data_IF_177223971123
#
_entry.id   IF_177223971123
#
_cell.length_a   1.000
_cell.length_b   1.000
_cell.length_c   1.000
_cell.angle_alpha   90.00
_cell.angle_beta   90.00
_cell.angle_gamma   90.00
#
_symmetry.space_group_name_H-M   'P 1'
#
loop_
_entity.id
_entity.type
_entity.pdbx_description
1 polymer ?
#
# COMPACT_ATOMS: atom_id res chain seq x y z
N UNK A 1 7.49 -18.73 -20.25
CA UNK A 1 9.10 -18.71 -20.36
C UNK A 1 9.84 -17.61 -19.40
N UNK A 2 10.10 -16.57 -19.05
CA UNK A 2 10.56 -15.85 -18.20
C UNK A 2 10.72 -16.31 -17.09
N UNK A 3 9.64 -16.73 -16.08
CA UNK A 3 9.46 -17.11 -14.67
C UNK A 3 9.96 -18.53 -14.89
N UNK A 4 9.94 -18.87 -15.66
CA UNK A 4 10.73 -20.34 -15.80
C UNK A 4 12.05 -20.37 -15.72
N UNK A 5 12.76 -19.91 -16.52
CA UNK A 5 14.08 -19.07 -16.36
C UNK A 5 14.34 -18.72 -14.76
N UNK A 6 13.83 -17.93 -14.11
CA UNK A 6 14.03 -18.28 -12.54
C UNK A 6 13.58 -19.28 -11.88
N UNK A 7 12.60 -19.79 -12.33
CA UNK A 7 12.69 -21.22 -11.32
C UNK A 7 13.43 -21.95 -11.66
N UNK A 8 13.99 -22.44 -12.67
CA UNK A 8 14.82 -22.80 -13.34
C UNK A 8 16.13 -22.94 -12.87
N UNK A 9 16.59 -21.55 -12.56
CA UNK A 9 17.82 -20.65 -11.98
C UNK A 9 17.73 -21.34 -10.60
N UNK A 10 16.48 -21.27 -10.29
CA UNK A 10 16.42 -21.58 -8.59
C UNK A 10 16.67 -23.22 -8.56
N UNK A 11 16.06 -24.05 -9.14
CA UNK A 11 16.37 -25.32 -9.48
C UNK A 11 17.68 -25.67 -9.35
N UNK A 12 18.67 -25.03 -10.56
CA UNK A 12 19.84 -25.60 -10.32
C UNK A 12 20.45 -25.51 -8.69
N UNK A 13 20.36 -23.83 -8.28
CA UNK A 13 20.87 -23.81 -7.18
C UNK A 13 20.39 -24.69 -5.51
N UNK A 14 19.02 -25.10 -5.40
CA UNK A 14 18.57 -25.96 -4.80
C UNK A 14 19.31 -27.50 -4.87
N UNK A 15 19.17 -27.97 -6.25
CA UNK A 15 19.71 -29.73 -6.40
C UNK A 15 21.25 -29.25 -6.27
N UNK A 16 22.42 -28.26 -6.32
CA UNK A 16 23.54 -28.21 -5.73
C UNK A 16 23.86 -28.22 -4.48
N UNK A 17 22.47 -27.92 -3.70
CA UNK A 17 22.34 -27.98 -2.40
C UNK A 17 22.11 -29.18 -1.48
N UNK A 18 20.86 -29.78 -2.36
CA UNK A 18 20.20 -30.77 -1.89
C UNK A 18 19.11 -29.79 -1.13
N UNK A 19 18.51 -28.58 -1.52
CA UNK A 19 17.32 -28.22 -1.13
C UNK A 19 15.99 -28.15 -2.00
N UNK A 20 14.89 -27.35 -1.24
CA UNK A 20 13.68 -26.90 -2.11
C UNK A 20 13.68 -25.91 -2.89
N UNK A 21 12.87 -25.82 -3.95
CA UNK A 21 12.10 -24.47 -4.30
C UNK A 21 11.11 -24.21 -4.13
N UNK A 22 11.07 -22.69 -3.69
CA UNK A 22 9.63 -21.78 -2.76
C UNK A 22 9.66 -21.30 -3.66
N UNK A 23 8.20 -20.92 -3.75
CA UNK A 23 7.80 -19.62 -4.52
C UNK A 23 6.89 -18.60 -3.24
N UNK A 24 6.97 -17.86 -3.12
CA UNK A 24 5.86 -16.94 -2.41
C UNK A 24 4.89 -16.20 -3.39
N UNK A 25 3.75 -16.72 -3.52
CA UNK A 25 2.72 -16.15 -4.32
C UNK A 25 1.72 -15.43 -3.82
N UNK A 26 1.39 -14.66 -4.45
CA UNK A 26 -0.31 -13.64 -3.91
C UNK A 26 -1.49 -14.41 -4.50
N UNK A 27 -2.37 -14.36 -3.21
CA UNK A 27 -3.29 -15.00 -3.30
C UNK A 27 -4.67 -14.51 -4.01
N UNK A 28 -4.89 -13.20 -2.97
CA UNK A 28 -5.79 -12.24 -3.10
C UNK A 28 -5.52 -11.66 -4.46
N UNK A 29 -4.64 -10.23 -4.72
CA UNK A 29 -4.34 -9.39 -5.39
C UNK A 29 -3.11 -8.87 -5.68
N UNK A 30 -2.81 -9.18 -7.12
CA UNK A 30 -1.59 -8.77 -7.80
C UNK A 30 -0.93 -7.55 -6.85
N UNK A 31 0.34 -7.33 -7.09
CA UNK A 31 1.28 -6.41 -6.82
C UNK A 31 1.00 -4.73 -7.37
N UNK A 32 0.30 -4.66 -8.08
CA UNK A 32 -0.56 -4.24 -8.79
C UNK A 32 -1.91 -3.48 -7.94
N UNK A 33 -2.29 -4.11 -7.19
CA UNK A 33 -3.64 -4.50 -6.57
C UNK A 33 -4.94 -4.47 -7.27
N UNK A 34 -4.75 -5.44 -8.37
CA UNK A 34 -5.59 -5.47 -9.72
C UNK A 34 -6.04 -7.16 -9.15
N UNK A 35 -7.34 -7.39 -9.24
CA UNK A 35 -7.71 -9.15 -9.06
C UNK A 35 -6.27 -9.69 -10.43
N UNK A 36 -6.07 -11.33 -10.05
CA UNK A 36 -5.18 -12.05 -10.98
C UNK A 36 -6.19 -12.32 -12.10
N UNK A 37 -5.37 -12.68 -13.24
CA UNK A 37 -6.11 -13.19 -14.39
C UNK A 37 -6.52 -14.41 -13.95
N UNK A 38 -5.57 -15.38 -13.85
CA UNK A 38 -6.11 -16.99 -13.43
C UNK A 38 -6.27 -16.85 -11.70
N UNK A 39 -7.20 -17.67 -11.26
CA UNK A 39 -7.12 -17.93 -9.20
C UNK A 39 -5.72 -18.20 -8.83
N UNK A 40 -5.55 -18.27 -7.51
CA UNK A 40 -4.60 -19.07 -7.37
C UNK A 40 -4.03 -20.48 -7.03
N UNK A 41 -4.94 -20.83 -7.08
CA UNK A 41 -5.02 -22.31 -7.51
C UNK A 41 -4.22 -22.77 -9.27
N UNK A 42 -4.79 -22.43 -10.02
CA UNK A 42 -4.15 -22.74 -11.75
C UNK A 42 -2.94 -21.93 -11.21
N UNK A 43 -2.62 -20.93 -10.96
CA UNK A 43 -0.72 -20.23 -10.87
C UNK A 43 0.14 -20.50 -10.33
N UNK A 44 -0.47 -21.59 -8.64
CA UNK A 44 0.17 -22.34 -7.92
C UNK A 44 0.61 -23.49 -9.33
N UNK A 45 -0.55 -24.28 -9.60
CA UNK A 45 -0.29 -25.42 -10.66
C UNK A 45 1.13 -25.04 -11.69
N UNK A 46 0.90 -24.09 -11.97
CA UNK A 46 1.76 -23.58 -13.06
C UNK A 46 3.32 -23.65 -12.74
N UNK A 47 3.33 -22.55 -11.47
CA UNK A 47 4.57 -22.88 -10.74
C UNK A 47 5.20 -24.20 -10.56
N UNK A 48 4.47 -24.89 -10.07
CA UNK A 48 4.36 -26.19 -9.69
C UNK A 48 5.27 -27.59 -10.97
N UNK A 49 4.80 -26.99 -11.65
CA UNK A 49 4.88 -27.57 -13.26
C UNK A 49 5.70 -26.88 -13.71
N UNK A 50 6.37 -25.51 -13.41
CA UNK A 50 7.58 -25.19 -13.83
C UNK A 50 8.43 -25.90 -13.05
N UNK A 51 8.40 -26.54 -12.01
CA UNK A 51 9.75 -26.87 -11.56
C UNK A 51 9.92 -26.41 -9.79
N UNK A 52 8.78 -25.80 -9.26
CA UNK A 52 8.91 -25.25 -7.78
C UNK A 52 8.36 -26.69 -7.15
N UNK A 53 8.36 -26.68 -5.88
CA UNK A 53 8.34 -27.93 -4.91
C UNK A 53 7.29 -27.22 -4.12
N UNK A 54 7.17 -26.07 -3.92
CA UNK A 54 6.14 -25.55 -2.40
C UNK A 54 5.83 -24.22 -2.84
N UNK A 55 4.89 -23.71 -3.05
CA UNK A 55 3.71 -22.37 -3.00
C UNK A 55 2.88 -22.25 -1.84
N UNK A 56 4.11 -21.11 -1.24
CA UNK A 56 3.77 -19.88 0.00
C UNK A 56 2.81 -18.78 -0.34
N UNK A 57 1.91 -18.93 0.18
CA UNK A 57 0.64 -17.98 -0.47
C UNK A 57 1.15 -16.80 1.15
N UNK A 58 1.20 -15.60 0.15
CA UNK A 58 1.05 -14.20 1.02
C UNK A 58 -0.48 -13.90 0.45
N UNK A 59 -1.20 -13.84 1.99
CA UNK A 59 -2.46 -13.43 2.12
C UNK A 59 -2.84 -12.33 3.11
N UNK A 60 -4.78 -11.92 3.05
CA UNK A 60 -4.86 -11.01 4.19
C UNK A 60 -4.57 -9.50 3.24
N UNK A 61 -4.10 -8.47 4.85
CA UNK A 61 -3.70 -7.33 4.32
C UNK A 61 -2.59 -7.05 4.04
N UNK A 62 -1.40 -8.35 3.71
CA UNK A 62 -0.37 -8.11 3.15
C UNK A 62 -0.55 -8.18 1.84
N UNK A 63 -1.41 -7.75 1.23
CA UNK A 63 -1.44 -7.20 -0.18
C UNK A 63 -2.25 -5.42 -0.48
N UNK A 64 -2.14 -5.25 0.93
CA UNK A 64 -2.88 -3.37 1.01
C UNK A 64 -1.44 -2.79 1.66
N UNK A 65 -0.43 -3.48 1.47
CA UNK A 65 0.85 -2.73 1.47
C UNK A 65 1.66 -1.92 0.08
N UNK A 66 1.92 -0.93 1.00
CA UNK A 66 2.66 -0.21 -0.81
C UNK A 66 4.32 -1.05 -0.55
N UNK A 67 4.51 -1.19 -2.07
CA UNK A 67 5.66 -1.69 -1.88
C UNK A 67 6.95 -0.60 -0.97
N UNK A 68 6.95 0.20 0.12
CA UNK A 68 7.63 0.45 1.05
C UNK A 68 7.65 -0.53 1.84
N UNK A 69 6.23 -0.91 2.33
CA UNK A 69 6.30 -2.23 3.28
C UNK A 69 6.37 -3.52 2.42
N UNK A 70 5.33 -3.80 1.80
CA UNK A 70 5.24 -5.01 1.58
C UNK A 70 6.64 -5.86 1.01
N UNK A 71 8.04 -5.12 0.75
CA UNK A 71 8.89 -5.61 0.66
C UNK A 71 10.19 -6.20 2.01
N UNK A 72 10.21 -5.33 2.69
CA UNK A 72 10.69 -5.38 4.29
C UNK A 72 10.19 -6.96 5.01
N UNK A 73 8.42 -6.75 4.84
CA UNK A 73 8.12 -7.95 5.08
C UNK A 73 8.12 -8.94 4.20
N UNK A 74 7.93 -9.31 3.36
CA UNK A 74 8.19 -10.67 2.35
C UNK A 74 9.70 -11.01 2.76
N UNK A 75 10.83 -10.52 2.57
CA UNK A 75 12.03 -10.55 2.97
C UNK A 75 12.74 -11.18 4.51
N UNK A 76 11.72 -10.51 5.43
CA UNK A 76 11.92 -11.67 6.58
C UNK A 76 10.85 -12.23 6.41
N UNK A 77 9.82 -12.50 6.05
CA UNK A 77 8.91 -13.88 6.05
C UNK A 77 9.91 -14.89 5.35
N UNK A 78 10.57 -14.76 4.08
CA UNK A 78 11.16 -15.52 3.74
C UNK A 78 12.45 -16.15 4.31
N UNK A 79 13.20 -14.83 4.93
CA UNK A 79 14.76 -15.18 6.04
C UNK A 79 14.14 -16.26 7.37
N UNK A 80 12.85 -15.74 8.22
CA UNK A 80 12.01 -16.45 9.11
C UNK A 80 11.83 -18.45 8.46
N UNK A 81 11.42 -18.37 7.43
CA UNK A 81 11.13 -19.49 6.65
C UNK A 81 12.48 -20.12 6.61
N UNK A 82 13.60 -19.71 6.86
CA UNK A 82 14.44 -20.69 6.27
C UNK A 82 15.37 -20.51 4.78
N UNK A 83 14.53 -19.80 4.50
CA UNK A 83 15.41 -19.54 2.70
C UNK A 83 17.16 -18.78 3.34
N UNK A 84 17.82 -19.43 2.31
CA UNK A 84 19.06 -19.10 2.01
C UNK A 84 19.33 -18.00 0.64
N UNK A 85 18.81 -18.49 -0.52
CA UNK A 85 18.95 -17.95 -1.54
C UNK A 85 17.94 -17.29 -2.46
N UNK A 86 18.24 -16.14 -2.97
CA UNK A 86 16.77 -15.57 -3.70
C UNK A 86 17.58 -15.98 -5.05
N UNK A 87 16.41 -15.35 -6.32
CA UNK A 87 16.85 -15.37 -7.46
C UNK A 87 16.04 -14.53 -8.33
N UNK A 88 16.53 -13.69 -8.99
CA UNK A 88 15.95 -12.27 -9.38
C UNK A 88 16.60 -12.04 -11.06
N UNK A 89 16.11 -11.60 -11.72
CA UNK A 89 16.23 -10.91 -12.70
C UNK A 89 16.09 -9.64 -13.19
N UNK A 90 17.71 -9.59 -13.35
CA UNK A 90 18.18 -8.15 -13.69
C UNK A 90 18.90 -7.86 -14.90
N UNK A 91 18.69 -6.41 -15.60
CA UNK A 91 19.31 -6.20 -17.12
C UNK A 91 20.64 -5.43 -16.68
N UNK A 92 21.31 -5.09 -15.66
CA UNK A 92 22.37 -4.74 -15.21
C UNK A 92 23.03 -5.28 -14.60
N UNK A 93 24.61 -5.42 -14.68
CA UNK A 93 25.86 -6.09 -14.03
C UNK A 93 25.62 -5.85 -12.44
N UNK A 94 25.76 -7.23 -11.58
CA UNK A 94 24.87 -7.71 -10.05
C UNK A 94 25.97 -6.76 -9.84
N UNK A 95 27.28 -6.08 -9.57
CA UNK A 95 28.04 -5.37 -9.07
C UNK A 95 27.51 -4.19 -9.25
N UNK A 96 26.80 -3.16 -10.10
CA UNK A 96 25.94 -1.88 -10.27
C UNK A 96 24.94 -2.50 -9.39
N UNK A 97 23.91 -3.31 -9.55
CA UNK A 97 22.98 -3.08 -7.96
C UNK A 97 23.43 -3.02 -6.65
N UNK A 98 24.04 -3.85 -6.35
CA UNK A 98 25.32 -3.76 -5.12
C UNK A 98 25.45 -2.47 -4.32
N UNK A 99 26.39 -1.87 -5.84
CA UNK A 99 26.63 -0.42 -5.79
C UNK A 99 25.67 0.66 -5.27
N UNK A 100 24.62 0.65 -6.00
CA UNK A 100 23.53 1.34 -5.96
C UNK A 100 23.15 0.83 -4.61
N UNK A 101 22.17 -0.08 -4.03
CA UNK A 101 22.22 -0.26 -2.98
C UNK A 101 22.64 0.19 -1.41
N UNK A 102 24.22 0.01 -2.04
CA UNK A 102 25.29 0.72 -0.66
C UNK A 102 24.99 1.78 -0.15
N UNK A 103 24.79 3.02 -1.15
CA UNK A 103 23.71 4.17 -0.17
C UNK A 103 22.22 4.63 0.19
N UNK A 104 21.61 3.40 -0.05
CA UNK A 104 20.53 3.11 0.22
C UNK A 104 20.98 3.01 1.39
N UNK A 105 21.23 0.92 1.88
CA UNK A 105 21.81 0.85 3.02
C UNK A 105 22.76 1.06 4.24
N UNK A 106 23.58 2.57 4.10
CA UNK A 106 23.98 3.75 4.79
C UNK A 106 23.06 4.54 5.14
N UNK A 107 22.28 5.41 4.41
CA UNK A 107 21.18 6.06 4.71
C UNK A 107 20.10 4.77 5.45
N UNK A 108 20.04 4.34 5.46
CA UNK A 108 18.73 3.38 5.87
C UNK A 108 17.58 3.69 5.50
N UNK A 109 17.43 4.22 3.93
CA UNK A 109 16.28 5.38 3.48
C UNK A 109 15.74 4.03 2.35
N UNK A 110 14.78 3.48 2.05
CA UNK A 110 14.28 2.57 1.28
C UNK A 110 13.54 2.81 0.20
N UNK A 111 12.53 3.66 1.30
CA UNK A 111 11.59 4.35 0.35
C UNK A 111 11.40 5.25 -0.84
N UNK A 112 12.70 6.03 -1.11
CA UNK A 112 12.76 7.06 -2.39
C UNK A 112 13.86 6.75 -3.04
N UNK A 113 13.89 5.68 -3.31
CA UNK A 113 14.70 5.31 -4.37
C UNK A 113 14.15 5.78 -5.86
N UNK A 114 14.55 6.26 -6.55
CA UNK A 114 14.55 7.36 -7.37
C UNK A 114 14.12 6.28 -8.81
N UNK A 115 13.39 6.54 -10.18
CA UNK A 115 12.97 5.76 -10.89
C UNK A 115 14.06 6.32 -12.23
N UNK A 116 14.58 6.63 -12.23
CA UNK A 116 15.97 6.89 -12.82
C UNK A 116 16.39 6.00 -13.00
N UNK A 117 16.96 5.11 -11.80
CA UNK A 117 17.90 3.98 -11.20
C UNK A 117 17.41 2.86 -11.96
N UNK A 118 18.08 1.57 -13.24
CA UNK A 118 17.85 0.86 -13.31
C UNK A 118 17.52 -0.22 -12.11
N UNK A 119 16.75 -1.15 -12.83
CA UNK A 119 16.07 -2.17 -11.73
C UNK A 119 15.80 -2.30 -10.51
N UNK A 120 15.12 -0.23 -10.52
CA UNK A 120 14.93 0.07 -8.98
C UNK A 120 14.04 -1.12 -7.96
N UNK A 121 13.31 -1.88 -8.63
CA UNK A 121 12.82 -2.91 -7.44
C UNK A 121 14.20 -3.82 -6.87
N UNK A 122 14.80 -4.36 -7.97
CA UNK A 122 15.67 -5.22 -7.80
C UNK A 122 16.94 -4.66 -6.68
N UNK A 123 17.15 -3.15 -7.18
CA UNK A 123 17.68 -2.76 -5.99
C UNK A 123 17.02 -2.53 -4.35
N UNK A 124 15.95 -2.09 -3.97
CA UNK A 124 14.98 -2.48 -2.64
C UNK A 124 15.30 -3.65 -2.43
N UNK A 125 15.16 -4.51 -2.80
CA UNK A 125 15.06 -6.22 -2.34
C UNK A 125 16.22 -6.47 -1.61
N UNK A 126 17.59 -5.70 -2.31
CA UNK A 126 18.65 -5.87 -2.24
C UNK A 126 19.22 -5.31 -0.89
N UNK A 127 18.80 -3.88 -0.59
CA UNK A 127 19.22 -3.06 -0.17
C UNK A 127 18.47 -3.92 1.24
N UNK A 128 17.07 -3.86 1.12
CA UNK A 128 16.41 -4.28 2.37
C UNK A 128 16.93 -5.82 2.90
N UNK A 129 17.23 -6.72 2.27
CA UNK A 129 18.00 -7.85 2.85
C UNK A 129 19.46 -7.41 3.19
N UNK A 130 20.40 -6.65 2.77
CA UNK A 130 21.11 -6.42 3.93
C UNK A 130 20.74 -5.39 5.38
N UNK A 131 19.63 -4.53 5.13
CA UNK A 131 19.30 -4.13 6.48
C UNK A 131 18.80 -4.63 7.20
N UNK A 132 18.43 -5.95 7.06
CA UNK A 132 17.48 -7.28 7.62
C UNK A 132 18.52 -7.86 8.22
N UNK A 133 19.95 -8.27 7.50
CA UNK A 133 21.01 -8.90 8.39
C UNK A 133 21.37 -8.39 9.77
N UNK A 134 20.82 -7.08 9.88
CA UNK A 134 21.44 -6.44 11.36
C UNK A 134 20.19 -7.01 12.74
N UNK A 135 19.17 -7.47 12.18
CA UNK A 135 18.13 -7.94 13.01
C UNK A 135 18.03 -9.55 13.18
N UNK A 136 18.40 -10.15 11.80
CA UNK A 136 18.58 -11.93 12.00
C UNK A 136 19.64 -12.27 12.02
N UNK A 137 20.97 -12.07 11.63
CA UNK A 137 21.86 -12.00 11.70
C UNK A 137 22.38 -13.24 10.43
N UNK A 138 21.28 -12.84 9.62
CA UNK A 138 20.98 -14.02 8.20
C UNK A 138 20.67 -12.86 7.50
N UNK A 139 21.07 -13.39 6.06
CA UNK A 139 20.40 -12.74 4.87
C UNK A 139 20.44 -13.84 3.64
N UNK A 140 19.79 -13.35 2.71
CA UNK A 140 19.83 -14.32 1.39
C UNK A 140 20.70 -14.28 0.74
N UNK A 141 21.07 -15.09 0.45
CA UNK A 141 22.50 -14.79 -1.50
C UNK A 141 21.62 -14.49 -2.57
N UNK A 142 21.73 -13.49 -3.31
CA UNK A 142 21.14 -13.09 -4.27
C UNK A 142 21.85 -13.65 -5.56
N UNK A 143 20.70 -14.37 -5.94
CA UNK A 143 21.51 -15.23 -7.64
C UNK A 143 20.85 -14.14 -8.68
N UNK A 144 21.46 -13.53 -9.76
CA UNK A 144 21.03 -12.31 -10.54
C UNK A 144 20.63 -13.29 -12.01
N UNK A 145 19.90 -13.42 -12.77
CA UNK A 145 19.95 -13.36 -14.49
C UNK A 145 19.39 -12.41 -14.92
N UNK A 146 19.58 -12.70 -16.34
CA UNK A 146 19.49 -12.00 -17.42
C UNK A 146 17.45 -11.46 -17.23
N UNK A 147 16.70 -10.78 -17.71
CA UNK A 147 15.30 -11.14 -17.73
C UNK A 147 15.63 -11.91 -19.36
N UNK A 148 14.05 -12.77 -18.39
CA UNK A 148 13.96 -13.45 -20.19
C UNK A 148 13.38 -12.73 -21.38
N UNK A 149 13.87 -13.26 -22.31
CA UNK A 149 13.43 -12.45 -23.69
C UNK A 149 13.31 -13.45 -24.73
N UNK A 150 12.11 -13.24 -25.42
CA UNK A 150 11.85 -13.83 -26.90
C UNK A 150 11.95 -13.12 -27.78
N UNK A 151 12.81 -13.31 -29.12
CA UNK A 151 12.89 -12.66 -30.07
C UNK A 151 14.26 -11.31 -30.07
N UNK A 152 15.00 -10.88 -28.97
CA UNK A 152 15.71 -10.27 -27.94
C UNK A 152 14.45 -9.05 -27.69
N UNK A 153 12.55 -9.43 -27.50
CA UNK A 153 12.16 -8.42 -26.80
C UNK A 153 12.08 -9.10 -25.56
N UNK A 154 11.26 -8.18 -24.15
CA UNK A 154 11.42 -8.74 -22.89
C UNK A 154 9.70 -9.43 -22.85
N UNK A 155 9.50 -10.31 -22.65
CA UNK A 155 7.99 -11.28 -22.70
C UNK A 155 7.27 -10.38 -21.51
N UNK A 156 6.23 -9.99 -21.98
CA UNK A 156 5.30 -9.14 -21.28
C UNK A 156 3.98 -9.36 -20.44
N UNK A 157 3.71 -10.27 -19.21
CA UNK A 157 2.72 -10.67 -18.45
C UNK A 157 1.17 -9.39 -18.73
N UNK A 158 1.33 -8.28 -19.38
CA UNK A 158 0.43 -7.56 -19.45
C UNK A 158 -0.02 -7.24 -21.37
N UNK A 159 1.09 -7.88 -22.26
CA UNK A 159 0.92 -8.14 -23.35
C UNK A 159 0.03 -9.38 -23.51
N UNK A 160 0.82 -10.39 -23.15
CA UNK A 160 -0.20 -11.66 -22.66
C UNK A 160 -1.41 -11.81 -22.50
N UNK A 161 -1.94 -11.00 -21.53
CA UNK A 161 -3.19 -11.13 -20.66
C UNK A 161 -4.06 -10.46 -22.09
N UNK A 162 -3.76 -8.92 -22.07
CA UNK A 162 -3.86 -8.34 -23.31
C UNK A 162 -4.58 -9.34 -24.54
N UNK A 163 -3.71 -10.18 -25.27
CA UNK A 163 -3.41 -10.91 -26.99
C UNK A 163 -4.66 -11.79 -26.24
N UNK A 164 -5.09 -12.37 -25.20
CA UNK A 164 -5.52 -13.75 -24.52
C UNK A 164 -7.51 -13.13 -24.49
N UNK A 165 -7.21 -11.49 -24.15
CA UNK A 165 -8.68 -11.09 -23.91
C UNK A 165 -9.00 -10.22 -25.58
N UNK A 166 -8.50 -10.06 -26.14
CA UNK A 166 -8.78 -9.16 -27.55
C UNK A 166 -8.94 -10.51 -28.60
N UNK A 167 -8.56 -11.46 -28.26
CA UNK A 167 -8.51 -12.78 -28.88
C UNK A 167 -10.19 -13.71 -28.23
N UNK A 168 -11.22 -12.68 -27.75
CA UNK A 168 -11.96 -13.72 -27.27
C UNK A 168 -11.81 -14.49 -25.90
N UNK A 169 -10.63 -14.23 -25.72
CA UNK A 169 -10.53 -15.34 -24.31
C UNK A 169 -9.97 -16.55 -25.01
N UNK A 170 -9.46 -16.94 -26.44
CA UNK A 170 -8.94 -17.74 -27.12
C UNK A 170 -7.01 -17.47 -27.05
N UNK A 171 -6.08 -18.44 -26.39
CA UNK A 171 -4.83 -18.18 -26.74
C UNK A 171 -4.08 -18.23 -27.93
N UNK A 172 -3.70 -17.08 -28.07
CA UNK A 172 -2.93 -17.54 -29.52
C UNK A 172 -1.87 -17.68 -30.28
N UNK A 173 -1.22 -18.46 -31.01
CA UNK A 173 -0.01 -19.26 -31.17
C UNK A 173 1.24 -17.93 -31.12
N UNK A 174 0.82 -16.59 -30.86
CA UNK A 174 1.97 -15.45 -30.10
C UNK A 174 2.28 -15.89 -28.78
N UNK A 175 0.92 -16.15 -28.18
CA UNK A 175 1.11 -16.36 -26.92
C UNK A 175 1.82 -17.44 -26.46
N UNK A 176 1.63 -18.78 -27.12
CA UNK A 176 1.94 -19.95 -26.76
C UNK A 176 3.66 -20.67 -27.14
N UNK A 177 3.85 -19.71 -28.01
CA UNK A 177 4.99 -19.79 -28.41
C UNK A 177 5.90 -18.51 -26.72
N UNK A 178 5.57 -18.04 -25.92
CA UNK A 178 6.01 -17.36 -25.15
C UNK A 178 5.57 -17.89 -23.45
N UNK A 179 4.54 -19.09 -23.13
CA UNK A 179 4.15 -20.04 -22.38
C UNK A 179 4.42 -21.14 -22.67
N UNK A 180 5.06 -22.13 -21.36
CA UNK A 180 4.88 -23.32 -21.15
C UNK A 180 3.91 -23.70 -21.97
N UNK A 181 4.18 -25.18 -22.48
CA UNK A 181 2.95 -25.91 -22.78
C UNK A 181 1.80 -26.48 -21.39
N UNK A 182 2.20 -26.54 -20.04
CA UNK A 182 2.11 -27.03 -19.00
C UNK A 182 1.01 -25.29 -19.02
N UNK A 183 1.44 -24.32 -18.67
CA UNK A 183 0.94 -22.77 -18.72
C UNK A 183 -0.08 -22.75 -19.48
N UNK A 184 -0.12 -22.87 -21.01
CA UNK A 184 -1.22 -23.07 -21.62
C UNK A 184 -2.04 -24.18 -21.41
N UNK A 185 -2.41 -24.92 -21.35
CA UNK A 185 -3.19 -26.03 -20.78
C UNK A 185 -3.93 -25.40 -19.65
N UNK A 186 -3.13 -25.14 -18.47
CA UNK A 186 -3.88 -25.04 -17.18
C UNK A 186 -4.79 -23.85 -17.70
N UNK A 187 -4.22 -22.44 -18.09
CA UNK A 187 -5.09 -21.34 -18.65
C UNK A 187 -6.20 -21.74 -19.35
N UNK A 188 -6.34 -22.69 -20.47
CA UNK A 188 -7.18 -23.36 -21.28
C UNK A 188 -8.03 -23.65 -20.52
N UNK A 189 -7.59 -24.68 -19.56
CA UNK A 189 -9.16 -25.44 -18.39
C UNK A 189 -9.26 -24.08 -17.74
N UNK A 190 -8.79 -23.07 -17.10
CA UNK A 190 -10.19 -22.07 -16.55
C UNK A 190 -10.72 -20.95 -17.46
N UNK A 191 -9.93 -20.91 -19.15
CA UNK A 191 -11.11 -20.29 -19.57
C UNK A 191 -12.25 -20.75 -19.40
N UNK A 192 -12.17 -22.53 -20.36
CA UNK A 192 -13.66 -23.07 -20.15
C UNK A 192 -14.55 -23.34 -19.01
N UNK A 193 -13.65 -23.37 -17.81
CA UNK A 193 -14.52 -22.73 -17.44
C UNK A 193 -15.11 -21.43 -16.24
N UNK A 194 -14.93 -20.86 -17.36
CA UNK A 194 -15.17 -19.44 -17.21
C UNK A 194 -14.81 -18.17 -15.94
N UNK A 195 -13.44 -19.44 -15.36
CA UNK A 195 -12.91 -18.78 -14.14
C UNK A 195 -12.02 -17.18 -14.60
N UNK A 196 -11.60 -17.33 -15.84
CA UNK A 196 -10.53 -16.45 -16.71
C UNK A 196 -11.48 -15.26 -17.24
N UNK A 197 -11.25 -13.70 -17.33
CA UNK A 197 -10.30 -13.33 -16.09
C UNK A 197 -11.09 -13.11 -14.52
N UNK A 198 -10.10 -13.17 -13.77
CA UNK A 198 -10.45 -12.32 -12.36
C UNK A 198 -10.64 -11.36 -12.89
N UNK A 199 -11.86 -10.86 -11.80
CA UNK A 199 -12.95 -9.70 -11.91
C UNK A 199 -13.08 -8.82 -10.50
N UNK A 200 -13.01 -7.80 -10.40
CA UNK A 200 -13.21 -6.97 -8.82
C UNK A 200 -14.97 -7.41 -8.71
N UNK A 201 -15.49 -7.10 -7.50
CA UNK A 201 -16.53 -7.24 -7.08
C UNK A 201 -17.34 -5.38 -7.06
N UNK A 202 -17.56 -5.22 -8.30
CA UNK A 202 -18.23 -4.31 -8.44
C UNK A 202 -19.16 -3.53 -7.87
N UNK A 203 -19.69 -4.23 -7.58
CA UNK A 203 -21.33 -4.17 -6.70
C UNK A 203 -21.55 -3.47 -5.64
N UNK A 204 -20.39 -4.32 -4.87
CA UNK A 204 -20.06 -4.14 -3.31
C UNK A 204 -18.63 -2.83 -3.75
N UNK A 205 -18.03 -2.15 -4.74
CA UNK A 205 -17.22 -1.34 -4.82
C UNK A 205 -18.10 0.17 -4.88
N UNK A 206 -18.67 -0.11 -5.75
CA UNK A 206 -19.62 0.82 -6.27
C UNK A 206 -20.67 1.70 -5.65
N UNK A 207 -21.32 0.23 -4.66
CA UNK A 207 -22.53 0.60 -3.20
C UNK A 207 -21.80 1.18 -2.11
N UNK A 208 -20.27 0.81 -1.93
CA UNK A 208 -19.48 1.59 -0.99
C UNK A 208 -19.39 3.07 -1.35
N UNK A 209 -18.71 3.26 -2.18
CA UNK A 209 -18.66 4.33 -3.32
C UNK A 209 -19.34 5.34 -2.96
N UNK A 210 -20.86 4.84 -3.24
CA UNK A 210 -22.04 6.05 -3.67
C UNK A 210 -22.82 5.97 -2.15
N UNK A 211 -22.53 5.06 -1.36
CA UNK A 211 -23.10 5.29 -0.25
C UNK A 211 -22.27 6.06 1.21
N UNK A 212 -21.11 5.29 1.22
CA UNK A 212 -20.64 5.74 2.30
C UNK A 212 -20.50 7.63 2.76
N UNK A 213 -20.77 7.69 3.82
CA UNK A 213 -20.63 8.95 4.35
C UNK A 213 -18.81 9.43 4.11
N UNK A 214 -18.79 10.51 4.25
CA UNK A 214 -17.34 11.34 4.21
C UNK A 214 -16.44 10.89 5.08
N UNK A 215 -16.62 10.47 6.54
CA UNK A 215 -15.64 10.12 7.54
C UNK A 215 -15.75 8.47 7.38
N UNK A 216 -16.57 7.83 7.17
CA UNK A 216 -16.34 6.64 6.70
C UNK A 216 -14.83 6.33 6.00
N UNK A 217 -15.41 6.95 4.31
CA UNK A 217 -14.46 7.39 3.04
C UNK A 217 -13.06 7.46 3.90
N UNK A 218 -12.94 8.38 4.58
CA UNK A 218 -11.68 8.79 5.15
C UNK A 218 -10.90 7.58 6.31
N UNK A 219 -12.01 7.06 6.23
CA UNK A 219 -11.34 5.66 7.59
C UNK A 219 -10.69 4.55 6.47
N UNK A 220 -11.18 4.50 5.56
CA UNK A 220 -10.84 3.70 4.57
C UNK A 220 -9.06 3.81 4.59
N UNK A 221 -8.50 2.77 4.45
CA UNK A 221 -7.36 3.09 4.38
C UNK A 221 -6.69 3.83 2.48
N UNK A 222 -5.57 4.14 2.53
CA UNK A 222 -5.01 4.61 1.24
C UNK A 222 -6.12 5.68 0.45
N UNK A 223 -7.09 6.27 1.10
CA UNK A 223 -7.87 7.63 0.83
C UNK A 223 -7.77 8.53 1.46
N UNK A 224 -6.77 9.44 0.96
CA UNK A 224 -7.00 10.85 1.76
C UNK A 224 -8.51 12.06 1.47
N UNK A 225 -8.37 12.93 2.04
CA UNK A 225 -9.51 14.27 2.02
C UNK A 225 -9.72 14.69 0.43
N UNK A 226 -8.68 14.58 -0.45
CA UNK A 226 -8.91 15.26 -1.64
C UNK A 226 -9.33 14.03 -2.42
N UNK A 227 -9.04 12.89 -2.49
CA UNK A 227 -9.47 11.81 -2.95
C UNK A 227 -11.06 11.68 -2.72
N UNK A 228 -11.56 11.35 -1.06
CA UNK A 228 -12.56 11.24 -0.51
C UNK A 228 -13.77 12.50 -1.30
N UNK A 229 -13.13 13.55 -1.39
CA UNK A 229 -14.15 14.86 -2.07
C UNK A 229 -14.58 14.57 -3.42
N UNK A 230 -13.19 14.30 -3.99
CA UNK A 230 -13.49 13.99 -5.67
C UNK A 230 -14.67 12.65 -5.57
N UNK A 231 -14.58 11.37 -5.01
CA UNK A 231 -15.70 10.45 -4.88
C UNK A 231 -17.17 11.32 -4.77
N UNK A 232 -17.32 12.04 -3.51
CA UNK A 232 -18.38 12.55 -3.29
C UNK A 232 -18.58 13.60 -3.67
N UNK A 233 -17.80 14.00 -4.85
CA UNK A 233 -18.72 14.87 -6.43
C UNK A 233 -18.98 13.88 -7.42
N UNK A 234 -18.23 13.12 -7.51
CA UNK A 234 -18.08 12.08 -8.70
C UNK A 234 -19.76 11.41 -8.81
N UNK A 235 -20.37 11.58 -8.07
CA UNK A 235 -21.53 10.19 -7.47
C UNK A 235 -22.53 11.09 -8.58
N UNK A 236 -23.38 9.93 -8.81
CA UNK A 236 -23.74 8.46 -8.87
C UNK A 236 -22.63 8.02 -9.37
N UNK A 237 -22.20 6.87 -9.36
CA UNK A 237 -21.15 5.57 -10.02
C UNK A 237 -21.91 5.16 -10.75
N UNK A 238 -22.06 4.80 -12.25
CA UNK A 238 -22.32 2.92 -12.41
C UNK A 238 -21.20 2.36 -13.26
N UNK A 239 -20.11 2.76 -13.03
CA UNK A 239 -18.88 2.22 -13.68
C UNK A 239 -17.77 2.40 -12.86
N UNK A 240 -16.95 1.58 -12.93
CA UNK A 240 -15.72 1.71 -12.47
C UNK A 240 -14.75 2.89 -12.98
N UNK A 241 -14.57 3.51 -14.41
CA UNK A 241 -14.31 3.95 -15.16
C UNK A 241 -14.08 5.39 -14.61
N UNK A 242 -15.47 5.87 -14.29
CA UNK A 242 -16.07 7.08 -13.51
C UNK A 242 -15.26 7.22 -12.29
N UNK A 243 -14.95 6.17 -11.30
CA UNK A 243 -14.54 6.68 -10.29
C UNK A 243 -13.10 6.58 -10.22
N UNK A 244 -12.65 5.91 -11.44
CA UNK A 244 -11.24 6.43 -11.81
C UNK A 244 -10.45 7.69 -11.94
N UNK A 245 -11.98 8.26 -12.91
CA UNK A 245 -11.51 9.79 -13.26
C UNK A 245 -11.90 10.73 -11.82
N UNK A 246 -12.64 10.60 -10.81
CA UNK A 246 -12.48 11.32 -9.59
C UNK A 246 -11.18 10.87 -8.80
N UNK A 247 -10.52 9.83 -8.76
CA UNK A 247 -9.09 9.35 -8.63
C UNK A 247 -8.06 10.20 -9.12
N UNK A 248 -8.04 10.48 -10.14
CA UNK A 248 -7.10 11.00 -11.31
C UNK A 248 -6.81 12.82 -10.89
N UNK A 249 -8.40 12.96 -10.46
CA UNK A 249 -8.61 14.25 -10.14
C UNK A 249 -7.99 14.70 -8.82
N UNK A 250 -7.78 13.81 -7.92
CA UNK A 250 -7.27 14.29 -6.56
C UNK A 250 -5.72 13.38 -6.55
N UNK A 251 -5.52 13.54 -7.86
CA UNK A 251 -3.17 12.98 -8.05
C UNK A 251 -3.26 11.64 -8.21
N UNK A 252 -4.03 10.65 -8.15
CA UNK A 252 -4.25 9.11 -7.65
C UNK A 252 -3.46 8.67 -8.89
N UNK A 253 -2.14 8.01 -9.16
CA UNK A 253 -1.77 7.42 -10.11
C UNK A 253 -2.55 5.72 -10.13
N UNK A 254 -2.04 5.15 -11.44
CA UNK A 254 -3.29 3.49 -11.55
C UNK A 254 -2.64 2.50 -10.48
N UNK A 255 -1.30 2.38 -9.84
CA UNK A 255 -1.09 2.04 -8.73
C UNK A 255 -1.67 1.88 -7.43
N UNK A 256 -2.05 3.04 -7.48
CA UNK A 256 -2.24 4.03 -5.70
C UNK A 256 -4.11 4.18 -6.05
N UNK A 257 -4.75 3.73 -7.34
CA UNK A 257 -6.12 4.39 -7.66
C UNK A 257 -6.64 2.44 -7.53
N UNK A 258 -5.91 1.56 -7.87
CA UNK A 258 -5.77 0.38 -7.40
C UNK A 258 -6.05 0.20 -6.39
N UNK A 259 -4.94 0.21 -5.44
CA UNK A 259 -5.00 0.46 -3.61
C UNK A 259 -6.21 0.55 -3.20
N UNK A 260 -6.86 2.01 -3.05
CA UNK A 260 -7.61 2.50 -2.88
C UNK A 260 -8.96 1.68 -2.84
N UNK A 261 -9.17 1.50 -4.65
CA UNK A 261 -10.19 0.61 -4.46
C UNK A 261 -10.77 -0.60 -3.76
N UNK A 262 -9.35 -1.31 -3.99
CA UNK A 262 -9.63 -2.35 -3.42
C UNK A 262 -9.71 -2.43 -1.58
N UNK A 263 -8.97 -1.39 -0.99
CA UNK A 263 -9.36 -1.42 0.38
C UNK A 263 -10.91 -0.76 0.41
N UNK A 264 -11.54 -0.18 -0.63
CA UNK A 264 -12.76 0.19 -0.55
C UNK A 264 -13.66 -1.34 -0.92
N UNK A 265 -13.01 -1.65 -1.86
CA UNK A 265 -13.62 -3.07 -2.20
C UNK A 265 -14.14 -4.44 -0.87
N UNK A 266 -12.81 -4.29 -0.15
CA UNK A 266 -12.75 -4.98 1.28
C UNK A 266 -13.00 -4.64 2.13
N UNK A 267 -13.79 -3.31 2.55
CA UNK A 267 -13.53 -2.36 4.13
C UNK A 267 -12.66 -2.18 4.86
N UNK A 268 -11.32 -2.24 4.03
CA UNK A 268 -10.14 -2.13 5.21
C UNK A 268 -9.35 -0.74 5.29
N UNK A 269 -9.91 -0.51 6.45
CA UNK A 269 -9.30 0.55 7.70
C UNK A 269 -8.13 0.60 7.50
N UNK A 270 -7.46 2.20 7.86
CA UNK A 270 -6.29 2.69 7.83
C UNK A 270 -6.30 1.73 9.37
N UNK A 271 -6.83 1.47 10.71
CA UNK A 271 -6.45 1.04 11.60
C UNK A 271 -6.12 -0.76 11.72
N UNK A 272 -6.30 -1.03 10.39
CA UNK A 272 -6.27 -2.95 10.27
C UNK A 272 -4.14 -2.41 9.32
N UNK A 273 -4.43 -1.69 8.47
CA UNK A 273 -2.87 -1.45 8.01
C UNK A 273 -2.14 -0.70 9.10
N UNK A 274 -2.27 0.25 9.66
CA UNK A 274 -1.13 0.97 10.65
C UNK A 274 -1.18 0.18 11.68
N UNK A 275 -1.83 -1.02 12.54
CA UNK A 275 -1.76 -1.84 13.77
C UNK A 275 -1.31 -2.95 12.56
N UNK A 276 -0.90 -3.22 11.36
CA UNK A 276 0.00 -4.16 10.65
C UNK A 276 1.27 -3.95 10.85
N UNK A 277 1.28 -3.21 10.52
CA UNK A 277 2.65 -2.13 10.21
C UNK A 277 3.41 -2.12 11.57
N UNK A 278 2.80 -1.38 12.55
CA UNK A 278 3.19 -1.77 14.02
C UNK A 278 3.88 -2.70 14.10
N UNK A 279 2.93 -4.03 13.95
CA UNK A 279 3.65 -5.25 14.86
C UNK A 279 4.71 -5.99 13.96
N UNK A 280 5.19 -5.56 12.60
CA UNK A 280 6.44 -5.36 11.93
C UNK A 280 7.62 -4.47 12.15
N UNK A 281 7.18 -3.21 12.82
CA UNK A 281 7.86 -2.39 13.95
C UNK A 281 8.55 -2.84 14.78
N UNK A 282 7.64 -3.67 15.89
CA UNK A 282 8.26 -3.94 16.93
C UNK A 282 8.88 -5.23 16.69
N UNK A 283 9.06 -6.03 15.44
CA UNK A 283 9.56 -6.79 15.06
C UNK A 283 11.10 -6.75 14.48
N UNK A 284 11.18 -4.82 14.69
CA UNK A 284 12.30 -4.70 13.96
C UNK A 284 12.94 -4.87 12.17
N UNK A 285 11.40 -5.32 11.44
CA UNK A 285 11.01 -5.34 9.77
C UNK A 285 11.10 -4.48 9.17
N UNK A 286 10.78 -3.00 9.93
CA UNK A 286 10.24 -1.97 9.13
C UNK A 286 11.12 -1.35 9.20
N UNK A 287 11.89 -0.46 8.42
CA UNK A 287 13.02 0.23 8.39
C UNK A 287 12.93 1.81 8.80
N UNK A 288 13.70 2.38 9.73
CA UNK A 288 13.71 3.45 10.25
C UNK A 288 12.66 4.72 9.58
N UNK A 289 13.38 4.49 8.19
CA UNK A 289 12.90 5.85 7.52
C UNK A 289 11.12 6.12 7.33
N UNK A 290 10.90 4.33 7.55
CA UNK A 290 9.59 4.18 7.19
C UNK A 290 8.25 3.62 8.32
N UNK A 291 8.44 4.20 9.38
CA UNK A 291 8.15 3.85 10.67
C UNK A 291 6.76 4.33 10.71
N UNK A 292 5.43 4.43 11.13
CA UNK A 292 4.47 5.03 11.53
C UNK A 292 5.00 6.53 12.42
N UNK A 293 5.97 6.08 13.54
CA UNK A 293 6.53 7.40 14.64
C UNK A 293 7.14 8.19 13.28
N UNK A 294 8.25 7.98 12.30
CA UNK A 294 8.95 8.80 11.55
C UNK A 294 7.31 9.43 10.32
N UNK A 295 6.17 8.76 10.03
CA UNK A 295 5.52 9.54 9.45
C UNK A 295 4.90 10.24 10.38
N UNK A 296 4.18 10.38 11.31
CA UNK A 296 3.84 11.28 12.45
C UNK A 296 5.10 12.70 12.51
N UNK A 297 6.32 12.03 13.09
CA UNK A 297 7.13 13.33 13.13
C UNK A 297 7.41 14.33 11.92
N UNK A 298 7.43 13.16 10.58
CA UNK A 298 7.21 14.56 9.58
C UNK A 298 6.36 15.26 9.42
N UNK A 299 4.67 14.82 9.56
CA UNK A 299 4.32 15.97 9.92
C UNK A 299 3.81 16.72 10.82
N UNK A 300 4.77 16.44 12.26
CA UNK A 300 4.44 17.64 12.99
C UNK A 300 6.10 18.59 12.61
N UNK A 301 6.72 17.67 12.37
CA UNK A 301 8.00 19.01 11.88
C UNK A 301 7.44 19.70 10.68
N UNK A 302 7.09 19.29 9.51
CA UNK A 302 6.39 19.96 8.46
C UNK A 302 5.05 21.48 9.42
N UNK A 303 4.76 20.67 10.32
CA UNK A 303 3.52 22.04 10.73
C UNK A 303 4.39 22.36 11.25
N UNK A 304 5.80 22.34 12.04
CA UNK A 304 6.43 23.73 12.81
C UNK A 304 7.01 24.29 11.95
N UNK A 305 7.62 24.02 11.19
CA UNK A 305 8.14 24.46 10.06
C UNK A 305 7.40 25.79 9.45
N UNK A 306 5.64 25.21 9.09
CA UNK A 306 5.13 26.27 8.16
C UNK A 306 4.44 27.42 9.24
N UNK A 307 4.17 27.31 10.81
CA UNK A 307 4.80 27.99 11.76
C UNK A 307 5.72 29.25 11.28
N UNK A 308 6.68 28.91 11.06
CA UNK A 308 8.12 29.21 11.08
C UNK A 308 8.19 30.29 9.69
N UNK A 309 7.30 30.11 8.98
CA UNK A 309 6.91 30.67 7.47
C UNK A 309 7.29 29.96 6.71
N UNK A 310 7.68 28.59 6.46
CA UNK A 310 8.48 27.70 5.37
C UNK A 310 7.22 27.27 4.69
N UNK A 311 7.35 26.70 3.31
CA UNK A 311 6.60 26.20 2.62
C UNK A 311 6.31 24.49 3.31
N UNK A 312 5.16 23.98 3.19
CA UNK A 312 5.17 22.45 2.80
C UNK A 312 5.98 21.51 2.68
N UNK A 313 6.52 22.52 1.25
CA UNK A 313 7.20 21.40 0.16
C UNK A 313 8.87 21.59 0.73
N UNK A 314 9.22 22.92 1.33
CA UNK A 314 10.59 22.86 1.76
C UNK A 314 11.33 22.15 2.94
N UNK A 315 9.82 22.41 4.13
CA UNK A 315 9.57 21.92 5.22
C UNK A 315 9.90 20.21 5.27
N UNK A 316 9.61 19.95 3.76
CA UNK A 316 9.62 18.26 3.61
C UNK A 316 10.86 17.65 3.21
N UNK A 317 11.16 18.38 2.36
CA UNK A 317 13.44 18.27 1.97
C UNK A 317 13.87 18.36 3.03
N UNK A 318 14.06 19.35 3.81
CA UNK A 318 14.69 19.53 5.13
C UNK A 318 14.78 18.79 5.87
N UNK A 319 13.46 18.18 5.73
CA UNK A 319 13.05 16.94 6.65
C UNK A 319 14.03 15.42 6.60
N UNK A 320 13.72 15.06 4.96
CA UNK A 320 14.42 14.60 4.22
C UNK A 320 15.84 14.31 3.98
N UNK A 321 16.22 15.47 4.42
CA UNK A 321 17.79 15.34 4.85
C UNK A 321 18.57 15.29 6.20
N UNK A 322 17.71 15.01 7.11
CA UNK A 322 17.64 14.79 8.21
C UNK A 322 17.60 16.02 9.45
N UNK A 323 16.95 16.95 8.90
CA UNK A 323 16.10 18.34 10.23
C UNK A 323 14.98 17.46 10.63
N UNK A 324 15.20 17.83 12.20
CA UNK A 324 14.25 17.64 12.86
C UNK A 324 14.13 19.09 14.16
N UNK A 325 12.23 18.50 14.64
CA UNK A 325 12.15 19.47 15.84
C UNK A 325 12.56 19.31 17.08
N UNK A 326 12.68 19.75 18.04
CA UNK A 326 13.27 19.92 19.55
C UNK A 326 12.22 19.01 20.07
N UNK A 327 10.69 19.39 19.61
CA UNK A 327 9.74 19.02 20.44
C UNK A 327 9.33 18.03 19.69
N UNK A 328 8.66 16.87 20.67
CA UNK A 328 8.22 15.67 19.90
C UNK A 328 6.58 15.96 19.50
N UNK A 329 6.69 15.21 18.61
CA UNK A 329 4.97 15.18 18.38
C UNK A 329 3.96 15.16 19.48
N UNK A 330 2.63 15.15 19.32
CA UNK A 330 1.54 15.13 19.74
C UNK A 330 0.72 13.87 19.37
N UNK A 331 0.62 13.12 20.03
CA UNK A 331 -0.61 11.52 20.00
C UNK A 331 -1.91 11.92 20.49
N UNK A 332 -2.19 13.36 21.71
CA UNK A 332 -3.04 13.63 21.80
C UNK A 332 -3.28 14.85 22.01
N UNK A 333 -4.56 15.68 21.51
CA UNK A 333 -4.74 16.94 22.26
C UNK A 333 -6.26 17.18 21.45
N UNK A 334 -6.75 18.23 22.30
CA UNK A 334 -8.66 18.98 22.39
C UNK A 334 -8.38 19.86 20.88
N UNK A 335 -9.95 19.60 20.03
CA UNK A 335 -10.26 20.54 19.21
C UNK A 335 -11.20 21.09 20.32
N UNK A 336 -11.40 22.70 19.48
CA UNK A 336 -12.40 23.03 19.87
C UNK A 336 -13.86 22.86 19.10
N UNK A 337 -14.89 22.87 19.78
CA UNK A 337 -16.16 22.94 18.80
C UNK A 337 -16.74 23.94 18.51
N UNK A 338 -17.61 24.17 17.30
CA UNK A 338 -18.47 25.54 17.44
C UNK A 338 -20.24 24.93 17.24
N UNK A 339 -20.42 24.79 18.44
CA UNK A 339 -21.57 24.22 19.05
C UNK A 339 -23.17 25.22 19.26
N UNK A 340 -24.10 25.03 19.15
CA UNK A 340 -25.25 25.70 19.06
C UNK A 340 -25.80 25.24 20.71
N UNK A 341 -26.69 26.39 21.09
CA UNK A 341 -26.94 26.11 22.53
C UNK A 341 -28.09 25.03 22.97
N UNK A 342 -29.35 24.60 21.65
CA UNK A 342 -29.83 23.75 21.44
C UNK A 342 -29.29 21.99 21.54
N UNK A 343 -28.03 22.15 20.40
CA UNK A 343 -27.24 20.93 20.75
C UNK A 343 -26.73 20.41 22.00
N UNK A 344 -26.51 21.48 22.90
CA UNK A 344 -25.83 20.90 23.98
C UNK A 344 -26.40 19.96 25.07
N UNK A 345 -27.67 19.74 25.28
CA UNK A 345 -28.29 19.04 26.25
C UNK A 345 -28.47 17.17 24.86
N UNK A 346 -28.13 17.42 24.03
CA UNK A 346 -27.70 15.73 23.37
C UNK A 346 -26.33 15.20 23.69
N UNK A 347 -25.66 15.85 24.46
CA UNK A 347 -24.38 15.73 23.89
C UNK A 347 -23.73 14.84 25.58
N UNK A 348 -23.31 14.23 25.50
CA UNK A 348 -22.51 13.24 26.23
C UNK A 348 -21.32 13.01 26.15
N UNK A 349 -20.33 12.93 27.43
CA UNK A 349 -19.17 12.37 27.27
C UNK A 349 -18.71 11.03 27.10
N UNK A 350 -17.10 10.92 26.21
CA UNK A 350 -17.16 9.76 25.44
C UNK A 350 -17.94 9.42 24.17
N UNK A 351 -18.97 10.36 23.75
CA UNK A 351 -19.41 10.36 22.37
C UNK A 351 -18.00 10.29 21.37
N UNK A 352 -18.18 8.91 20.35
CA UNK A 352 -17.45 9.02 19.30
C UNK A 352 -17.86 10.58 18.67
N UNK A 353 -16.36 11.01 17.64
CA UNK A 353 -16.46 12.07 17.12
C UNK A 353 -15.68 11.72 15.49
N UNK A 354 -16.66 11.35 14.66
CA UNK A 354 -16.30 11.02 13.38
C UNK A 354 -15.44 12.63 12.55
N UNK A 355 -14.38 12.37 12.53
CA UNK A 355 -13.53 13.24 11.80
C UNK A 355 -13.79 13.27 10.13
N UNK A 356 -13.47 14.46 9.80
CA UNK A 356 -14.07 14.53 8.00
C UNK A 356 -13.16 16.07 7.97
N UNK A 357 -12.93 16.21 6.35
CA UNK A 357 -12.08 17.65 5.70
C UNK A 357 -13.97 17.81 4.64
N UNK A 358 -13.96 18.85 5.33
CA UNK A 358 -15.59 19.72 4.29
C UNK A 358 -15.16 20.09 2.95
N UNK A 359 -16.26 20.39 1.94
CA UNK A 359 -16.36 20.65 0.86
C UNK A 359 -15.03 22.04 0.53
N UNK A 360 -14.67 22.80 1.48
CA UNK A 360 -14.47 24.51 2.16
C UNK A 360 -13.06 23.80 1.90
N UNK A 361 -12.31 22.34 2.59
CA UNK A 361 -11.20 21.69 2.92
C UNK A 361 -11.33 22.37 4.40
N UNK A 362 -12.23 22.78 5.17
CA UNK A 362 -12.21 23.04 6.58
C UNK A 362 -12.06 21.57 7.46
N UNK A 363 -11.61 21.32 8.30
CA UNK A 363 -11.40 19.98 9.38
C UNK A 363 -12.79 19.97 10.35
N UNK A 364 -13.46 19.41 10.15
CA UNK A 364 -14.77 19.27 10.71
C UNK A 364 -15.02 17.43 12.01
N UNK A 365 -15.92 17.69 12.54
CA UNK A 365 -16.09 16.10 13.20
C UNK A 365 -17.74 16.08 13.00
N UNK A 366 -18.15 14.95 12.89
CA UNK A 366 -19.50 14.72 12.86
C UNK A 366 -19.51 13.60 14.81
N UNK A 367 -20.72 14.08 15.24
CA UNK A 367 -21.56 13.78 16.42
C UNK A 367 -22.92 12.88 16.21
N UNK A 368 -23.42 11.56 16.37
CA UNK A 368 -24.35 11.23 16.57
C UNK A 368 -25.21 11.00 17.36
N UNK A 369 -26.00 11.78 18.47
CA UNK A 369 -26.51 12.07 19.34
C UNK A 369 -27.73 11.31 19.09
N UNK A 370 -28.54 10.38 20.47
CA UNK A 370 -29.73 10.15 19.82
C UNK A 370 -30.60 10.94 19.20
N UNK A 371 -31.28 10.40 17.90
CA UNK A 371 -32.36 11.55 17.37
C UNK A 371 -31.86 12.34 16.40
N UNK A 372 -30.60 12.85 16.42
CA UNK A 372 -30.04 13.77 15.88
C UNK A 372 -28.23 13.83 15.40
N UNK A 373 -27.91 14.71 14.00
CA UNK A 373 -26.64 14.88 13.83
C UNK A 373 -25.93 15.68 14.13
N UNK A 374 -25.21 16.04 14.69
CA UNK A 374 -24.47 17.56 15.34
C UNK A 374 -23.30 17.16 14.12
N UNK A 375 -22.58 18.53 13.49
CA UNK A 375 -21.31 18.94 12.61
C UNK A 375 -20.59 20.10 12.91
N UNK A 376 -19.84 19.86 13.07
CA UNK A 376 -18.65 21.26 13.73
C UNK A 376 -17.49 21.37 13.08
N UNK A 377 -17.30 22.45 13.14
CA UNK A 377 -15.68 22.39 12.33
C UNK A 377 -14.62 22.54 13.86
N UNK A 378 -13.64 22.20 13.77
CA UNK A 378 -12.92 21.68 14.54
C UNK A 378 -12.12 23.68 15.03
N UNK A 379 -12.00 23.71 15.73
CA UNK A 379 -10.89 24.94 16.27
C UNK A 379 -9.87 24.94 16.70
N UNK A 380 -8.87 24.57 16.05
CA UNK A 380 -6.95 24.33 16.63
C UNK A 380 -6.45 25.47 15.92
N UNK A 381 -5.23 25.96 16.72
CA UNK A 381 -4.38 26.67 16.51
C UNK A 381 -3.72 26.08 15.01
N UNK A 382 -3.13 27.19 14.10
CA UNK A 382 -2.44 26.89 12.92
C UNK A 382 -1.92 25.56 12.95
N UNK A 383 -0.66 25.76 13.62
CA UNK A 383 0.11 24.85 13.70
C UNK A 383 -0.51 23.63 13.67
N UNK A 384 -1.70 23.16 14.70
CA UNK A 384 -2.40 21.87 15.26
C UNK A 384 -3.20 21.60 14.02
N UNK A 385 -4.04 22.59 13.07
CA UNK A 385 -4.69 22.24 12.19
C UNK A 385 -4.02 22.26 10.88
N UNK A 386 -2.88 22.72 10.82
CA UNK A 386 -1.76 21.60 9.87
C UNK A 386 -1.43 20.91 10.04
N UNK A 387 -0.89 20.32 10.97
CA UNK A 387 -0.64 19.10 11.73
C UNK A 387 -1.77 17.86 11.41
N UNK A 388 -2.88 18.01 11.84
CA UNK A 388 -3.77 16.98 11.92
C UNK A 388 -4.19 16.76 10.44
N UNK A 389 -4.26 18.33 9.70
CA UNK A 389 -4.41 17.84 7.95
C UNK A 389 -3.59 17.09 7.64
N UNK A 390 -1.93 16.76 7.68
CA UNK A 390 -0.97 16.23 7.10
C UNK A 390 -1.40 14.75 7.63
N UNK A 391 -1.89 14.70 8.88
CA UNK A 391 -2.44 13.28 9.49
C UNK A 391 -3.48 12.88 8.73
N UNK A 392 -4.78 13.51 7.96
CA UNK A 392 -5.64 13.10 7.50
C UNK A 392 -5.43 13.09 6.26
N UNK A 393 -4.25 13.28 5.48
CA UNK A 393 -3.54 13.30 4.34
C UNK A 393 -2.92 12.07 4.10
N UNK A 394 -2.09 11.64 5.27
CA UNK A 394 -1.20 10.41 5.28
C UNK A 394 -1.61 9.10 4.45
N UNK A 395 -3.01 8.73 4.78
CA UNK A 395 -3.54 7.41 4.33
C UNK A 395 -3.59 6.79 4.70
N UNK A 396 -2.65 6.20 6.09
CA UNK A 396 -2.62 5.33 6.67
C UNK A 396 -2.47 5.74 8.33
N UNK A 397 -2.50 6.71 8.46
CA UNK A 397 -2.20 6.88 10.11
C UNK A 397 -3.94 7.15 10.53
N UNK A 398 -4.83 6.12 11.71
CA UNK A 398 -5.99 6.08 12.37
C UNK A 398 -5.72 7.61 12.77
N UNK A 399 -7.03 8.30 12.77
CA UNK A 399 -7.40 9.53 13.84
C UNK A 399 -9.00 8.95 14.18
N UNK A 400 -8.77 8.88 15.56
CA UNK A 400 -10.25 8.73 16.81
C UNK A 400 -10.52 10.40 17.03
N UNK A 401 -11.95 10.44 17.18
CA UNK A 401 -11.88 11.35 17.88
C UNK A 401 -13.11 11.22 19.44
N UNK A 402 -13.08 11.70 20.16
CA UNK A 402 -13.90 11.57 21.02
C UNK A 402 -14.01 12.99 21.77
N UNK A 403 -15.25 12.63 22.31
CA UNK A 403 -16.77 14.18 22.76
C UNK A 403 -15.91 13.84 24.30
N UNK A 404 -15.04 15.10 24.70
CA UNK A 404 -14.69 15.09 26.08
C UNK A 404 -15.21 16.98 27.11
N UNK A 405 -15.35 16.50 28.21
CA UNK A 405 -15.90 17.91 28.87
C UNK A 405 -14.45 18.54 29.29
N UNK A 406 -14.36 19.87 29.12
CA UNK A 406 -13.02 20.47 29.68
C UNK A 406 -13.71 21.73 30.56
N UNK A 407 -12.91 22.65 31.61
CA UNK A 407 -13.52 23.10 32.32
C UNK A 407 -14.37 24.70 31.24
N UNK A 408 -13.58 24.76 30.03
CA UNK A 408 -13.86 25.72 28.98
C UNK A 408 -15.10 25.31 28.03
N UNK A 409 -16.25 24.22 28.78
CA UNK A 409 -16.70 23.53 27.30
C UNK A 409 -16.39 22.32 26.95
N UNK A 410 -17.55 21.62 25.96
CA UNK A 410 -16.99 20.65 25.22
C UNK A 410 -15.80 20.90 24.59
N UNK A 411 -15.03 19.48 24.09
CA UNK A 411 -13.69 19.28 23.51
C UNK A 411 -13.82 18.19 22.60
N UNK A 412 -13.19 18.13 21.52
CA UNK A 412 -12.86 16.85 21.07
C UNK A 412 -11.68 16.42 20.81
N UNK A 413 -11.24 15.11 22.17
CA UNK A 413 -10.04 14.81 22.00
C UNK A 413 -9.41 14.11 21.21
N UNK A 414 -8.51 14.19 19.85
CA UNK A 414 -8.00 13.55 19.00
C UNK A 414 -6.76 12.61 19.56
N UNK A 415 -6.83 11.26 19.14
CA UNK A 415 -6.16 10.49 19.30
C UNK A 415 -5.13 10.45 17.91
N UNK A 416 -3.79 10.23 18.06
CA UNK A 416 -3.41 9.58 16.80
C UNK A 416 -2.81 8.21 16.81
N UNK A 417 -2.97 7.53 15.81
CA UNK A 417 -2.45 6.35 15.76
C UNK A 417 -3.58 5.01 16.71
#
# INVERSE_FOLDING_TARGET
>A
MGHVDLIQKARDVADEKGDEVVIYLNKGYSANHAPFFASFEARSQMALEAGADRIVPIEGLHHRLTMAYTVPIRIAMMIQDGVTDYVDAAEVNPAKIKKYASGFIKRGIFSGIPRSLPNRNVIRWYAVNEFLYQRFKRKMKFHFIPEGKVNGEKISGRQIRREILENNLRIPGSVSKVLPESTVRILEEEIEKGEIPGTRNLDVLLKRLNTSSRHQLLNTAHLNAAAVEHIIQGRWYQAENQVWASLRQAGYGPVLSRLALSCVEEDVTRREIYELIKDYEKQGIIPPDQTMERVVERAWYVSSMVEKGLTSSEAHEKFREGSRTRDEPLYSFDAGLHLRSFELSSLKEGMEAHLYVDKRGVLACELKPPGRKVKSPLKLPGKMATYLRLLVDSQIIPLQGELVKRKRGWRIKLKVG
#
